data_IF_642861840851
#
_entry.id   IF_642861840851
#
_cell.length_a   1.000
_cell.length_b   1.000
_cell.length_c   1.000
_cell.angle_alpha   90.00
_cell.angle_beta   90.00
_cell.angle_gamma   90.00
#
_symmetry.space_group_name_H-M   'P 1'
#
loop_
_entity.id
_entity.type
_entity.pdbx_description
1 polymer ?
#
# COMPACT_ATOMS: atom_id res chain seq x y z
N UNK A 1 -16.68 -14.97 11.77
CA UNK A 1 -16.68 -13.27 11.61
C UNK A 1 -17.36 -13.12 10.55
N UNK A 2 -18.57 -11.97 11.00
CA UNK A 2 -19.48 -11.29 9.79
C UNK A 2 -18.71 -10.55 9.26
N UNK A 3 -18.83 -10.31 7.31
CA UNK A 3 -17.91 -9.45 7.07
C UNK A 3 -17.84 -8.14 6.89
N UNK A 4 -16.76 -7.73 7.09
CA UNK A 4 -16.94 -6.29 6.81
C UNK A 4 -17.76 -5.28 5.97
N UNK A 5 -18.26 -4.23 6.36
CA UNK A 5 -19.20 -3.59 5.76
C UNK A 5 -18.09 -2.54 4.62
N UNK A 6 -16.90 -2.51 4.86
CA UNK A 6 -15.48 -1.45 4.65
C UNK A 6 -15.44 -2.23 3.23
N UNK A 7 -15.10 -2.10 2.56
CA UNK A 7 -14.87 -2.85 0.78
C UNK A 7 -13.40 -3.27 1.01
N UNK A 8 -12.75 -1.85 1.27
CA UNK A 8 -11.18 -1.99 1.56
C UNK A 8 -10.49 -3.32 2.56
N UNK A 9 -11.36 -3.42 3.73
CA UNK A 9 -11.29 -4.75 4.85
C UNK A 9 -11.77 -5.45 3.97
N UNK A 10 -12.87 -5.62 3.64
CA UNK A 10 -13.59 -6.68 2.96
C UNK A 10 -12.19 -7.32 1.96
N UNK A 11 -12.04 -6.66 1.38
CA UNK A 11 -11.05 -7.21 0.44
C UNK A 11 -10.00 -8.15 0.64
N UNK A 12 -9.39 -7.58 2.16
CA UNK A 12 -7.92 -7.98 2.64
C UNK A 12 -8.69 -9.48 3.09
N UNK A 13 -9.90 -9.71 3.55
CA UNK A 13 -10.55 -10.94 4.34
C UNK A 13 -10.49 -11.86 3.67
N UNK A 14 -11.00 -11.65 2.05
CA UNK A 14 -11.15 -12.07 1.25
C UNK A 14 -10.22 -12.90 0.35
N UNK A 15 -8.93 -11.86 0.65
CA UNK A 15 -7.95 -12.25 0.02
C UNK A 15 -6.73 -13.16 1.26
N UNK A 16 -7.17 -13.19 2.74
CA UNK A 16 -6.64 -13.86 3.30
C UNK A 16 -7.14 -15.34 3.70
N UNK A 17 -8.58 -15.23 3.05
CA UNK A 17 -9.13 -17.16 2.57
C UNK A 17 -8.70 -17.22 1.67
N UNK A 18 -8.00 -16.98 0.70
CA UNK A 18 -7.66 -17.82 -0.78
C UNK A 18 -5.43 -17.26 -0.87
N UNK A 19 -5.25 -17.08 0.00
CA UNK A 19 -3.79 -17.03 0.55
C UNK A 19 -3.15 -16.94 1.36
N UNK A 20 -1.98 -17.66 2.23
CA UNK A 20 -1.34 -17.33 2.93
C UNK A 20 -0.24 -16.80 3.26
N UNK A 21 0.68 -16.16 2.46
CA UNK A 21 1.15 -15.09 2.07
C UNK A 21 1.12 -14.43 1.14
N UNK A 22 0.89 -12.98 0.97
CA UNK A 22 0.94 -12.02 0.15
C UNK A 22 1.78 -11.23 0.11
N UNK A 23 3.08 -11.57 0.91
CA UNK A 23 4.14 -11.05 0.61
C UNK A 23 5.05 -11.27 -0.48
N UNK A 24 5.50 -12.35 -1.09
CA UNK A 24 5.71 -12.38 -2.25
C UNK A 24 5.62 -12.19 -3.57
N UNK A 25 4.18 -12.13 -3.82
CA UNK A 25 3.33 -11.91 -4.42
C UNK A 25 3.18 -9.90 -4.54
N UNK A 26 3.51 -9.52 -3.85
CA UNK A 26 3.30 -7.91 -4.06
C UNK A 26 4.69 -7.38 -4.32
N UNK A 27 6.17 -8.34 -3.78
CA UNK A 27 7.62 -7.63 -4.15
C UNK A 27 7.45 -8.12 -5.30
N UNK A 28 7.00 -9.53 -5.53
CA UNK A 28 7.60 -9.85 -7.19
C UNK A 28 6.93 -9.28 -8.15
N UNK A 29 5.39 -8.56 -7.77
CA UNK A 29 4.68 -7.90 -9.24
C UNK A 29 5.35 -6.51 -9.16
N UNK A 30 5.68 -5.94 -7.57
CA UNK A 30 6.42 -4.56 -7.48
C UNK A 30 8.10 -4.70 -8.22
N UNK A 31 8.77 -5.40 -8.32
CA UNK A 31 10.43 -5.30 -8.93
C UNK A 31 10.11 -6.06 -9.97
N UNK A 32 8.72 -5.99 -11.16
CA UNK A 32 8.41 -6.17 -12.45
C UNK A 32 8.11 -4.86 -13.01
N UNK A 33 7.28 -4.45 -12.38
CA UNK A 33 6.45 -3.13 -12.40
C UNK A 33 7.85 -2.24 -12.56
N UNK A 34 8.49 -1.95 -11.86
CA UNK A 34 9.77 -0.91 -11.29
C UNK A 34 10.72 -1.93 -10.39
N UNK A 35 11.87 -2.35 -11.65
CA UNK A 35 13.04 -3.25 -11.11
C UNK A 35 13.54 -1.75 -10.14
N UNK A 36 13.77 -0.90 -10.55
CA UNK A 36 14.69 0.41 -9.44
C UNK A 36 14.13 -0.38 -8.17
N UNK A 37 13.45 -0.93 -7.65
CA UNK A 37 13.04 -1.00 -6.63
C UNK A 37 13.64 -2.29 -5.56
N UNK A 38 14.41 -3.11 -6.66
CA UNK A 38 15.39 -3.99 -6.37
C UNK A 38 15.85 -3.93 -5.53
N UNK A 39 16.88 -2.57 -5.74
CA UNK A 39 17.67 -1.85 -4.94
C UNK A 39 18.01 -1.46 -3.51
N UNK A 40 16.65 -1.24 -3.12
CA UNK A 40 16.11 -1.22 -1.67
C UNK A 40 16.15 -2.42 -1.22
N UNK A 41 16.51 -3.34 -1.85
CA UNK A 41 16.32 -4.72 -0.73
C UNK A 41 17.33 -5.88 -1.07
N UNK A 42 18.41 -5.41 -1.61
CA UNK A 42 19.31 -6.08 -1.88
C UNK A 42 20.44 -6.83 -1.49
N UNK A 43 20.19 -6.36 0.16
CA UNK A 43 21.33 -7.16 1.26
C UNK A 43 20.15 -8.64 2.01
N UNK A 44 21.54 -9.25 2.09
CA UNK A 44 20.71 -11.20 2.27
C UNK A 44 19.98 -10.66 3.68
N UNK A 45 18.74 -11.32 3.62
CA UNK A 45 18.00 -11.20 4.46
C UNK A 45 17.23 -10.24 4.74
N UNK A 46 16.59 -9.53 3.26
CA UNK A 46 16.15 -8.23 3.20
C UNK A 46 13.99 -8.82 3.54
N UNK A 47 14.45 -10.22 2.83
CA UNK A 47 13.03 -10.93 3.46
C UNK A 47 11.98 -10.64 4.73
N UNK A 48 12.16 -10.60 5.84
CA UNK A 48 11.36 -10.10 7.01
C UNK A 48 11.33 -8.46 6.90
N UNK A 49 12.38 -7.75 6.44
CA UNK A 49 12.01 -6.38 6.26
C UNK A 49 10.78 -6.42 5.42
N UNK A 50 10.90 -7.00 4.24
CA UNK A 50 10.05 -6.74 2.78
C UNK A 50 8.33 -7.15 3.51
N UNK A 51 8.35 -8.02 4.39
CA UNK A 51 6.73 -8.60 5.14
C UNK A 51 6.48 -7.57 6.30
N UNK A 52 7.66 -7.18 7.00
CA UNK A 52 7.26 -6.34 7.94
C UNK A 52 6.27 -4.86 7.25
N UNK A 53 7.47 -4.33 6.28
CA UNK A 53 6.87 -3.25 5.24
C UNK A 53 5.37 -3.28 4.90
N UNK A 54 5.29 -4.95 4.55
CA UNK A 54 3.97 -4.84 3.88
C UNK A 54 2.91 -4.93 4.84
N UNK A 55 3.20 -5.13 6.21
CA UNK A 55 1.89 -5.40 6.96
C UNK A 55 2.03 -4.18 7.61
N UNK A 56 2.89 -3.04 7.93
CA UNK A 56 2.51 -1.85 8.31
C UNK A 56 1.70 -1.53 7.37
N UNK A 57 2.06 -0.99 6.19
CA UNK A 57 1.40 -0.70 5.00
C UNK A 57 0.07 -1.28 4.74
N UNK A 58 -0.18 -2.55 5.00
CA UNK A 58 -1.50 -2.98 4.71
C UNK A 58 -2.71 -2.26 6.50
N UNK A 59 -1.98 -2.21 7.65
CA UNK A 59 -2.46 -1.60 8.64
C UNK A 59 -2.41 -0.01 8.50
N UNK A 60 -1.49 1.07 7.69
CA UNK A 60 -1.68 2.01 7.23
C UNK A 60 -3.03 2.26 6.34
N UNK A 61 -3.43 1.06 5.83
CA UNK A 61 -4.78 1.57 4.81
C UNK A 61 -6.03 1.08 5.34
N UNK A 62 -5.99 0.06 6.45
CA UNK A 62 -6.81 0.16 7.03
C UNK A 62 -6.98 1.13 7.65
N UNK A 63 -6.30 1.43 8.89
CA UNK A 63 -6.90 2.61 9.40
C UNK A 63 -7.30 3.87 8.15
N UNK A 64 -6.68 3.97 7.17
CA UNK A 64 -7.18 4.98 6.77
C UNK A 64 -8.89 4.74 6.01
N UNK A 65 -8.98 3.36 5.31
CA UNK A 65 -10.22 3.03 5.18
C UNK A 65 -11.55 3.03 6.24
N UNK A 66 -10.84 3.16 7.15
CA UNK A 66 -11.98 3.03 8.11
C UNK A 66 -12.28 4.46 9.04
N UNK A 67 -12.22 4.30 10.67
CA UNK A 67 -12.69 5.59 11.46
C UNK A 67 -11.63 6.58 11.54
N UNK A 68 -10.32 5.95 10.75
CA UNK A 68 -8.88 7.00 10.62
C UNK A 68 -8.48 7.29 12.79
N UNK A 69 -8.79 6.70 13.50
CA UNK A 69 -8.44 6.58 14.69
C UNK A 69 -6.90 6.33 15.65
N UNK A 70 -6.22 6.56 14.49
CA UNK A 70 -4.64 6.72 14.95
C UNK A 70 -3.77 7.18 13.61
N UNK A 71 -3.91 5.83 13.07
CA UNK A 71 -2.66 6.19 11.78
C UNK A 71 -2.90 6.70 10.88
N UNK A 72 -3.80 8.02 10.40
CA UNK A 72 -3.52 8.70 9.21
C UNK A 72 -2.37 9.49 8.97
N UNK A 73 -1.99 9.96 10.61
CA UNK A 73 -0.26 10.62 10.46
C UNK A 73 0.53 9.86 9.68
N UNK A 74 0.47 8.24 9.82
CA UNK A 74 1.09 7.20 9.51
C UNK A 74 2.37 7.55 8.07
N UNK A 75 0.95 7.64 7.14
CA UNK A 75 1.35 7.62 5.89
C UNK A 75 1.75 9.04 5.70
N UNK A 76 1.70 9.96 6.11
CA UNK A 76 2.13 11.15 5.83
C UNK A 76 3.25 11.51 6.50
N UNK A 77 3.66 10.25 7.64
CA UNK A 77 5.01 10.46 8.28
C UNK A 77 5.81 9.22 7.60
N UNK A 78 5.73 8.43 7.14
CA UNK A 78 6.27 7.69 6.12
C UNK A 78 6.43 7.78 4.69
N UNK A 79 6.25 8.78 4.16
CA UNK A 79 6.48 9.84 3.21
C UNK A 79 7.95 10.87 3.27
N UNK A 80 8.58 11.28 4.08
CA UNK A 80 8.92 11.93 4.92
C UNK A 80 9.86 10.74 4.99
N UNK A 81 10.15 9.42 6.00
CA UNK A 81 11.31 8.88 6.10
C UNK A 81 11.36 8.25 5.00
N UNK A 82 10.78 8.02 3.64
CA UNK A 82 11.33 7.45 2.83
C UNK A 82 11.69 8.37 1.55
N UNK A 83 11.26 9.58 2.00
CA UNK A 83 12.59 10.74 0.85
C UNK A 83 13.84 10.36 1.65
N UNK A 84 14.00 10.52 2.71
CA UNK A 84 15.14 10.26 3.60
C UNK A 84 16.28 9.02 2.95
N UNK A 85 15.62 7.66 2.48
CA UNK A 85 15.56 6.68 1.81
C UNK A 85 16.39 6.58 0.52
N UNK A 86 16.13 7.60 0.19
CA UNK A 86 15.58 8.25 -1.50
C UNK A 86 15.17 7.19 -2.22
N UNK A 87 13.97 6.88 -1.53
CA UNK A 87 12.80 6.41 -2.06
C UNK A 87 12.12 6.90 -3.45
N UNK A 88 12.00 7.49 -4.36
CA UNK A 88 10.96 8.53 -5.44
C UNK A 88 9.59 8.14 -4.67
N UNK A 89 8.70 9.59 -4.68
CA UNK A 89 7.55 9.94 -4.19
C UNK A 89 6.84 8.72 -4.86
N UNK A 90 7.03 9.13 -6.29
CA UNK A 90 5.97 7.71 -6.78
C UNK A 90 6.10 6.83 -6.82
N UNK A 91 7.16 6.15 -6.63
CA UNK A 91 7.49 4.04 -6.10
C UNK A 91 6.67 4.32 -5.13
N UNK A 92 6.63 4.97 -3.74
CA UNK A 92 5.96 4.70 -2.83
C UNK A 92 4.37 5.22 -2.99
N UNK A 93 3.88 5.69 -3.71
CA UNK A 93 2.35 5.89 -4.19
C UNK A 93 2.30 4.62 -5.33
N UNK A 94 3.25 3.88 -5.75
CA UNK A 94 2.93 3.17 -6.51
C UNK A 94 2.49 1.83 -5.98
N UNK A 95 3.66 1.30 -5.11
CA UNK A 95 3.01 0.71 -4.01
C UNK A 95 1.79 -0.09 -3.41
N UNK A 96 1.07 0.98 -3.36
CA UNK A 96 -0.21 0.83 -2.76
C UNK A 96 -1.20 0.18 -3.86
N UNK A 97 -0.69 0.94 -4.57
CA UNK A 97 -1.25 0.48 -6.22
C UNK A 97 -1.20 -0.87 -6.81
N UNK A 98 -0.18 -1.73 -6.79
CA UNK A 98 0.76 -3.04 -6.71
C UNK A 98 -0.06 -3.74 -5.32
N UNK A 99 -0.41 -3.42 -4.35
CA UNK A 99 -1.15 -4.06 -3.05
C UNK A 99 -2.74 -4.42 -4.12
N UNK A 100 -3.16 -3.63 -4.10
CA UNK A 100 -4.47 -2.92 -4.72
C UNK A 100 -4.27 -4.17 -6.22
N UNK A 101 -3.45 -4.06 -6.92
CA UNK A 101 -3.57 -5.08 -8.52
C UNK A 101 -3.60 -6.91 -7.92
N UNK A 102 -2.66 -6.85 -6.76
CA UNK A 102 -2.35 -8.04 -6.42
C UNK A 102 -3.63 -8.70 -5.55
N UNK A 103 -4.41 -7.81 -4.79
CA UNK A 103 -5.56 -8.34 -4.45
C UNK A 103 -6.56 -8.91 -5.67
N UNK A 104 -6.62 -7.78 -6.61
CA UNK A 104 -7.67 -7.70 -7.86
C UNK A 104 -7.07 -9.71 -8.28
N UNK A 105 -5.94 -9.60 -8.37
CA UNK A 105 -5.86 -10.72 -9.41
C UNK A 105 -5.95 -11.99 -8.62
N UNK A 106 -5.95 -12.14 -6.58
CA UNK A 106 -5.83 -13.19 -6.17
C UNK A 106 -7.79 -13.14 -6.22
N UNK A 107 -8.27 -12.44 -5.93
CA UNK A 107 -9.91 -11.94 -5.73
C UNK A 107 -10.79 -12.07 -7.07
N UNK A 108 -10.33 -12.63 -8.46
CA UNK A 108 -10.67 -12.56 -9.50
C UNK A 108 -12.09 -12.28 -9.57
N UNK A 109 -13.15 -13.53 -9.59
CA UNK A 109 -14.68 -12.31 -9.58
C UNK A 109 -15.32 -12.36 -8.47
N UNK A 110 -14.37 -12.41 -7.43
CA UNK A 110 -14.71 -11.63 -6.06
C UNK A 110 -14.28 -10.33 -5.79
N UNK A 111 -13.63 -9.57 -7.01
CA UNK A 111 -13.09 -8.71 -7.05
C UNK A 111 -14.44 -7.69 -7.46
N UNK A 112 -15.24 -6.98 -6.74
CA UNK A 112 -16.91 -6.47 -7.11
C UNK A 112 -16.56 -4.99 -7.54
N UNK A 113 -17.33 -4.25 -8.26
CA UNK A 113 -17.06 -3.14 -8.66
C UNK A 113 -17.46 -2.35 -7.68
N UNK A 114 -17.88 -2.29 -6.13
CA UNK A 114 -17.85 -1.43 -5.00
C UNK A 114 -16.12 -1.98 -3.96
N UNK A 115 -15.33 -2.95 -4.75
CA UNK A 115 -14.27 -3.10 -3.97
C UNK A 115 -13.08 -2.21 -4.79
N UNK A 116 -13.45 -2.67 -6.23
CA UNK A 116 -13.01 -1.52 -7.37
C UNK A 116 -12.93 0.01 -7.03
N UNK A 117 -14.18 0.35 -7.14
CA UNK A 117 -14.47 1.82 -6.25
C UNK A 117 -13.84 1.87 -5.31
N UNK A 118 -14.03 1.60 -4.36
CA UNK A 118 -13.29 1.72 -3.07
C UNK A 118 -11.48 2.37 -3.04
N UNK A 119 -10.74 0.76 -3.65
CA UNK A 119 -9.08 0.86 -4.12
C UNK A 119 -8.96 2.24 -5.14
N UNK A 120 -9.70 2.54 -6.13
CA UNK A 120 -9.61 3.52 -7.03
C UNK A 120 -9.72 5.16 -6.02
N UNK A 121 -10.74 5.24 -5.31
CA UNK A 121 -11.09 6.09 -4.09
C UNK A 121 -9.77 6.43 -3.23
N UNK A 122 -8.83 5.28 -2.86
CA UNK A 122 -8.00 5.57 -1.72
C UNK A 122 -7.01 5.67 -2.38
N UNK A 123 -6.69 5.45 -3.31
CA UNK A 123 -5.17 5.37 -4.20
C UNK A 123 -5.48 7.08 -4.77
N UNK A 124 -6.45 7.47 -4.88
CA UNK A 124 -6.64 9.01 -5.10
C UNK A 124 -6.28 10.12 -4.16
N UNK A 125 -6.93 9.27 -3.23
CA UNK A 125 -6.79 10.09 -1.85
C UNK A 125 -5.12 10.46 -1.40
N UNK A 126 -4.47 8.70 -1.58
CA UNK A 126 -3.04 9.10 -0.76
C UNK A 126 -2.38 9.84 -2.13
N UNK A 127 -2.09 9.85 -2.98
CA UNK A 127 -2.12 10.48 -4.20
C UNK A 127 -2.01 12.02 -3.94
N UNK A 128 -3.25 12.26 -3.19
CA UNK A 128 -3.44 13.63 -3.02
C UNK A 128 -2.47 14.42 -1.84
N UNK A 129 -2.60 13.26 -0.54
CA UNK A 129 -1.75 13.55 0.41
C UNK A 129 -0.58 13.88 0.21
N UNK A 130 0.75 13.08 -1.05
CA UNK A 130 2.17 12.71 -1.40
C UNK A 130 2.08 14.36 -1.89
N UNK A 131 0.88 14.86 -2.70
CA UNK A 131 1.04 15.62 -3.49
C UNK A 131 1.19 16.95 -2.63
N UNK A 132 0.06 17.37 -1.72
CA UNK A 132 -0.15 18.59 -0.91
C UNK A 132 1.17 18.84 -0.16
N UNK A 133 1.72 17.39 0.51
CA UNK A 133 3.12 17.60 1.20
C UNK A 133 4.09 18.25 0.55
N UNK A 134 4.64 17.84 -1.23
CA UNK A 134 5.45 18.30 -1.90
C UNK A 134 5.28 19.67 -2.03
N UNK A 135 3.90 20.28 -2.13
CA UNK A 135 4.06 21.61 -2.66
C UNK A 135 4.91 22.76 -0.72
N UNK A 136 4.53 21.59 0.57
CA UNK A 136 4.60 22.18 1.24
C UNK A 136 6.20 22.64 2.03
N UNK A 137 6.88 21.42 1.69
CA UNK A 137 8.38 21.58 1.72
C UNK A 137 9.07 22.36 0.22
N UNK A 138 8.76 22.26 -0.86
CA UNK A 138 9.31 23.23 -1.86
C UNK A 138 8.51 24.63 -1.31
N UNK A 139 7.70 25.23 -0.75
CA UNK A 139 7.29 26.24 -0.09
C UNK A 139 8.39 26.91 0.91
N UNK A 140 8.89 26.05 1.62
CA UNK A 140 9.82 26.23 2.69
C UNK A 140 11.23 26.07 1.73
N UNK A 141 11.76 25.69 1.32
CA UNK A 141 13.58 25.65 0.52
C UNK A 141 13.45 26.97 0.03
#
# INVERSE_FOLDING_TARGET
>A
MTPSSNPIERSFELAAAACDDLTPLVYQRLFREHPEAQAMFRTEGSEPVKGSMLALTIEAILDFAGERRGHFRLIESEVFSHDAYGTPRELFVAFFAVIADCLRDILGEQWSDEIDAAWHKLLRDIEAIVLQQKHLVDAKA
#
